data_IF_893217786317
#
_entry.id   IF_893217786317
#
_cell.length_a   1.000
_cell.length_b   1.000
_cell.length_c   1.000
_cell.angle_alpha   90.00
_cell.angle_beta   90.00
_cell.angle_gamma   90.00
#
_symmetry.space_group_name_H-M   'P 1'
#
loop_
_entity.id
_entity.type
_entity.pdbx_description
1 polymer ?
#
# COMPACT_ATOMS: atom_id res chain seq x y z
N UNK A 1 -3.28 -2.97 1.58
CA UNK A 1 -2.76 -2.18 0.92
C UNK A 1 -4.14 -1.04 0.78
N UNK A 2 -4.47 -0.22 1.83
CA UNK A 2 -5.61 0.76 2.09
C UNK A 2 -5.74 1.42 0.94
N UNK A 3 -7.32 1.60 0.32
CA UNK A 3 -7.27 2.10 -0.93
C UNK A 3 -7.42 1.11 -2.31
N UNK A 4 -6.55 0.19 -2.63
CA UNK A 4 -6.16 -0.76 -3.61
C UNK A 4 -6.74 -2.47 -3.46
N UNK A 5 -7.22 -3.04 -2.07
CA UNK A 5 -7.57 -4.15 -2.01
C UNK A 5 -8.50 -4.15 -0.83
N UNK A 6 -9.34 -5.35 -0.86
CA UNK A 6 -9.93 -5.66 0.97
C UNK A 6 -9.79 -7.22 0.56
N UNK A 7 -10.86 -7.86 1.08
CA UNK A 7 -11.26 -9.03 1.47
C UNK A 7 -11.03 -10.46 -0.52
N UNK A 8 -11.11 -9.78 -0.91
CA UNK A 8 -11.01 -11.12 -2.24
C UNK A 8 -9.63 -11.17 -2.15
N UNK A 9 -8.28 -9.85 -2.44
CA UNK A 9 -7.00 -10.09 -2.66
C UNK A 9 -6.43 -11.10 -1.45
N UNK A 10 -7.13 -10.67 -0.05
CA UNK A 10 -6.80 -11.18 1.01
C UNK A 10 -6.97 -13.02 1.09
N UNK A 11 -7.91 -13.47 0.61
CA UNK A 11 -8.66 -14.60 0.36
C UNK A 11 -8.06 -15.59 -0.83
N UNK A 12 -7.73 -14.60 -1.61
CA UNK A 12 -6.83 -15.53 -2.94
C UNK A 12 -5.25 -15.84 -2.42
N UNK A 13 -4.73 -15.19 -1.26
CA UNK A 13 -3.79 -14.85 -1.09
C UNK A 13 -3.57 -15.88 0.13
N UNK A 14 -4.79 -16.37 0.87
CA UNK A 14 -4.62 -17.48 1.86
C UNK A 14 -5.35 -18.94 1.01
N UNK A 15 -5.68 -18.88 0.07
CA UNK A 15 -5.64 -20.24 -0.48
C UNK A 15 -4.83 -20.23 -1.67
N UNK A 16 -3.31 -19.61 -1.65
CA UNK A 16 -2.64 -19.74 -2.22
C UNK A 16 -1.05 -19.91 -1.16
N UNK A 17 -1.32 -19.89 0.41
CA UNK A 17 -0.82 -20.87 1.53
C UNK A 17 -0.57 -19.31 2.28
N UNK A 18 -0.69 -17.92 1.89
CA UNK A 18 -0.12 -17.11 2.27
C UNK A 18 -1.03 -16.25 3.58
N UNK A 19 -0.64 -15.76 4.35
CA UNK A 19 -1.87 -14.92 5.54
C UNK A 19 -2.26 -13.72 4.32
N UNK A 20 -3.91 -13.59 4.32
CA UNK A 20 -4.77 -12.52 3.71
C UNK A 20 -4.51 -11.44 4.94
N UNK A 21 -4.44 -10.20 4.35
CA UNK A 21 -4.28 -8.99 5.39
C UNK A 21 -5.71 -8.22 4.58
N UNK A 22 -6.88 -7.57 5.49
CA UNK A 22 -7.41 -6.82 5.11
C UNK A 22 -7.03 -4.85 5.98
N UNK A 23 -7.08 -4.21 5.14
CA UNK A 23 -6.88 -2.79 5.51
C UNK A 23 -7.63 -1.89 5.74
N UNK A 24 -7.92 -1.99 7.52
CA UNK A 24 -8.85 -1.32 8.04
C UNK A 24 -8.75 0.16 8.03
N UNK A 25 -7.73 1.15 7.86
CA UNK A 25 -7.68 2.33 7.80
C UNK A 25 -8.76 3.30 7.23
N UNK A 26 -9.28 2.70 6.11
CA UNK A 26 -10.48 3.55 5.14
C UNK A 26 -11.62 2.85 5.36
N UNK A 27 -11.54 1.98 5.77
CA UNK A 27 -13.38 0.79 6.35
C UNK A 27 -13.66 1.93 7.01
N UNK A 28 -15.19 1.24 7.22
CA UNK A 28 -16.11 1.78 8.29
C UNK A 28 -16.24 0.52 9.14
N UNK A 29 -16.44 0.02 10.43
CA UNK A 29 -16.56 -1.28 11.51
C UNK A 29 -17.29 -2.36 10.56
N UNK A 30 -18.56 -1.64 10.48
CA UNK A 30 -19.71 -2.69 9.27
C UNK A 30 -18.60 -3.10 8.06
N UNK A 31 -17.95 -2.24 7.01
CA UNK A 31 -17.35 -2.73 6.37
C UNK A 31 -16.46 -3.52 6.29
N UNK A 32 -15.62 -3.41 7.70
CA UNK A 32 -14.91 -4.65 7.99
C UNK A 32 -15.33 -5.59 8.78
N UNK A 33 -16.25 -5.83 9.39
CA UNK A 33 -17.36 -6.50 9.55
C UNK A 33 -17.59 -7.87 8.49
N UNK A 34 -18.15 -7.17 7.51
CA UNK A 34 -18.61 -7.64 6.36
C UNK A 34 -17.28 -8.07 5.29
N UNK A 35 -16.18 -7.54 5.06
CA UNK A 35 -14.59 -8.44 4.55
C UNK A 35 -14.38 -9.48 5.28
N UNK A 36 -14.71 -9.61 6.65
CA UNK A 36 -14.44 -10.42 7.95
C UNK A 36 -15.32 -12.01 7.97
N UNK A 37 -16.09 -11.79 7.65
CA UNK A 37 -17.68 -12.24 7.03
C UNK A 37 -17.20 -13.62 6.05
N UNK A 38 -16.97 -12.54 4.89
CA UNK A 38 -16.90 -13.02 3.68
C UNK A 38 -15.16 -13.87 3.26
N UNK A 39 -14.15 -13.33 4.02
CA UNK A 39 -13.16 -14.66 4.11
C UNK A 39 -13.02 -14.99 4.71
N UNK A 40 -13.78 -15.42 5.82
CA UNK A 40 -14.05 -16.86 6.63
C UNK A 40 -15.25 -17.54 6.09
N UNK A 41 -15.95 -17.13 5.52
CA UNK A 41 -16.77 -18.13 4.72
C UNK A 41 -15.80 -18.72 3.17
N UNK A 42 -14.99 -17.63 2.68
CA UNK A 42 -14.16 -18.27 1.41
C UNK A 42 -13.60 -19.28 1.40
N UNK A 43 -12.80 -19.25 2.60
CA UNK A 43 -11.39 -19.96 3.61
C UNK A 43 -11.73 -21.16 4.55
N UNK A 44 -13.61 -21.16 4.89
CA UNK A 44 -14.07 -22.22 6.01
C UNK A 44 -13.12 -23.61 5.55
N UNK A 45 -12.49 -24.10 4.41
CA UNK A 45 -12.40 -25.12 4.62
C UNK A 45 -10.60 -24.96 4.60
N UNK A 46 -10.14 -24.33 4.82
CA UNK A 46 -8.72 -23.97 4.94
C UNK A 46 -8.00 -23.81 6.26
N UNK A 47 -9.35 -23.22 7.38
CA UNK A 47 -9.01 -22.78 8.35
C UNK A 47 -7.99 -21.69 8.32
N UNK A 48 -7.72 -20.99 7.58
CA UNK A 48 -6.94 -20.05 7.36
C UNK A 48 -7.02 -18.79 7.85
N UNK A 49 -5.56 -18.24 8.54
CA UNK A 49 -5.73 -16.73 9.31
C UNK A 49 -5.89 -15.73 8.72
N UNK A 50 -6.38 -14.70 9.23
CA UNK A 50 -6.04 -13.38 8.72
C UNK A 50 -5.64 -12.11 9.37
N UNK A 51 -4.84 -11.30 8.93
CA UNK A 51 -4.79 -10.59 9.62
C UNK A 51 -5.39 -8.92 9.42
N UNK A 52 -5.38 -8.45 10.72
CA UNK A 52 -6.55 -6.88 9.93
C UNK A 52 -5.22 -5.61 10.54
N UNK A 53 -5.42 -5.13 9.16
CA UNK A 53 -4.40 -4.12 9.32
C UNK A 53 -4.53 -2.12 10.08
N UNK A 54 -4.26 -1.70 11.22
CA UNK A 54 -4.85 -0.65 11.48
C UNK A 54 -4.15 0.25 11.40
N UNK A 55 -4.06 2.02 11.30
CA UNK A 55 -3.10 2.97 12.08
C UNK A 55 -3.21 3.65 13.10
N UNK A 56 -2.13 3.76 14.18
CA UNK A 56 -1.86 4.41 15.08
C UNK A 56 -1.33 5.76 15.43
N UNK A 57 -2.15 6.37 14.05
CA UNK A 57 -1.46 7.69 14.34
C UNK A 57 -2.72 8.52 15.46
N UNK A 58 -2.15 9.69 15.48
CA UNK A 58 -2.88 11.08 15.74
C UNK A 58 -3.42 11.77 14.84
N UNK A 59 -5.05 12.01 15.10
CA UNK A 59 -5.28 13.29 14.06
C UNK A 59 -5.08 14.70 14.14
N UNK A 60 -4.22 15.79 14.05
CA UNK A 60 -3.79 17.13 14.15
C UNK A 60 -4.81 17.45 14.33
N UNK A 61 -5.07 18.61 15.07
CA UNK A 61 -5.91 20.01 15.50
C UNK A 61 -6.25 20.08 14.22
N UNK A 62 -7.79 21.00 13.91
CA UNK A 62 -7.63 21.76 12.66
C UNK A 62 -7.24 23.28 12.49
N UNK A 63 -6.49 23.46 11.56
CA UNK A 63 -5.23 24.24 10.88
C UNK A 63 -5.81 25.19 9.90
N UNK A 64 -6.94 25.84 9.88
CA UNK A 64 -7.68 26.66 8.97
C UNK A 64 -6.42 27.37 7.96
N UNK A 65 -5.25 27.50 8.93
CA UNK A 65 -4.46 28.88 7.53
C UNK A 65 -3.46 27.78 7.28
N UNK A 66 -2.92 26.78 7.45
CA UNK A 66 -2.01 26.21 6.69
C UNK A 66 -2.84 24.73 5.55
N UNK A 67 -4.14 24.68 5.83
CA UNK A 67 -5.23 24.24 5.07
C UNK A 67 -5.64 25.11 4.09
N UNK A 68 -5.59 26.52 4.22
CA UNK A 68 -5.41 27.55 3.27
C UNK A 68 -4.18 27.83 2.67
N UNK A 69 -2.87 27.50 3.54
CA UNK A 69 -1.65 27.72 2.40
C UNK A 69 -1.67 26.67 1.42
N UNK A 70 -2.00 25.56 1.66
CA UNK A 70 -1.81 24.32 1.05
C UNK A 70 -2.58 24.55 0.06
N UNK A 71 -4.14 25.16 -0.20
CA UNK A 71 -4.93 25.31 -1.43
C UNK A 71 -4.53 26.75 -2.25
N UNK A 72 -3.64 27.62 -1.34
CA UNK A 72 -2.93 28.65 -2.64
C UNK A 72 -2.10 28.19 -3.12
N UNK A 73 -1.24 27.14 -2.52
CA UNK A 73 -0.19 26.64 -3.45
C UNK A 73 -0.49 25.91 -4.69
N UNK A 74 -1.97 25.01 -4.34
CA UNK A 74 -2.46 24.06 -5.25
C UNK A 74 -3.11 24.92 -6.43
N UNK A 75 -3.13 25.90 -5.85
CA UNK A 75 -4.30 27.40 -7.03
C UNK A 75 -3.68 26.84 -8.42
N UNK A 76 -2.66 27.39 -8.89
CA UNK A 76 -2.36 27.30 -10.36
C UNK A 76 -2.63 25.96 -11.30
N UNK A 77 -2.59 24.47 -10.24
CA UNK A 77 -2.95 23.56 -10.91
C UNK A 77 -4.43 23.18 -11.12
N UNK A 78 -5.15 23.81 -9.35
CA UNK A 78 -6.96 23.46 -9.90
C UNK A 78 -7.32 24.50 -11.00
N UNK A 79 -6.32 25.94 -11.88
CA UNK A 79 -7.03 26.79 -12.54
C UNK A 79 -5.92 25.95 -14.30
N UNK A 80 -5.27 25.25 -14.31
CA UNK A 80 -4.70 24.77 -15.19
C UNK A 80 -5.62 23.29 -15.70
N UNK A 81 -6.06 22.65 -14.78
CA UNK A 81 -6.81 21.58 -14.73
C UNK A 81 -8.49 21.54 -14.77
N UNK A 82 -8.80 22.61 -15.00
CA UNK A 82 -10.31 23.52 -14.89
C UNK A 82 -11.20 22.90 -13.66
N UNK A 83 -10.63 22.83 -12.27
CA UNK A 83 -10.96 22.51 -11.29
C UNK A 83 -11.97 23.68 -10.56
N UNK A 84 -13.53 23.62 -10.40
CA UNK A 84 -14.25 24.62 -9.84
C UNK A 84 -14.15 24.83 -8.44
N UNK A 85 -13.12 25.35 -8.06
CA UNK A 85 -13.40 26.17 -6.64
C UNK A 85 -14.56 26.18 -5.52
N UNK A 86 -15.54 26.49 -6.23
CA UNK A 86 -16.50 26.92 -5.24
C UNK A 86 -17.03 25.67 -5.03
N UNK A 87 -17.07 24.44 -5.68
CA UNK A 87 -17.04 22.80 -5.48
C UNK A 87 -16.48 22.14 -4.72
N UNK A 88 -15.34 22.44 -4.36
CA UNK A 88 -14.58 21.75 -3.46
C UNK A 88 -14.71 21.26 -2.31
N UNK A 89 -15.31 20.45 -2.25
CA UNK A 89 -15.89 19.43 -0.99
C UNK A 89 -13.92 19.02 -0.47
N UNK A 90 -13.57 19.59 0.41
CA UNK A 90 -12.13 18.91 1.09
C UNK A 90 -12.29 17.69 2.30
N UNK A 91 -13.77 17.00 2.17
CA UNK A 91 -13.88 15.77 2.49
C UNK A 91 -13.35 14.71 2.08
N UNK A 92 -11.35 14.61 1.96
CA UNK A 92 -11.50 13.47 1.47
C UNK A 92 -11.44 11.97 2.33
N UNK A 93 -11.31 10.62 1.84
CA UNK A 93 -11.55 9.47 2.67
C UNK A 93 -10.72 9.68 3.94
N UNK A 94 -10.95 9.84 5.13
CA UNK A 94 -9.77 10.31 6.30
C UNK A 94 -9.16 8.81 6.86
N UNK A 95 -7.81 8.91 6.69
CA UNK A 95 -7.84 7.66 7.33
C UNK A 95 -7.84 7.50 8.88
N UNK A 96 -8.95 7.06 9.32
CA UNK A 96 -9.09 6.74 10.48
C UNK A 96 -8.07 6.01 11.39
N UNK A 97 -7.41 6.73 12.86
CA UNK A 97 -7.18 5.51 13.62
C UNK A 97 -7.20 4.66 14.82
N UNK A 98 -6.66 4.53 15.15
CA UNK A 98 -7.54 2.86 15.65
C UNK A 98 -8.05 3.30 17.63
N UNK A 99 -8.88 3.31 17.44
CA UNK A 99 -9.67 3.93 18.21
C UNK A 99 -10.68 2.60 19.59
N UNK A 100 -11.30 2.98 20.61
CA UNK A 100 -12.08 2.43 21.43
C UNK A 100 -13.07 1.26 20.03
N UNK A 101 -13.95 1.69 19.05
CA UNK A 101 -14.62 1.08 18.81
C UNK A 101 -13.50 0.33 17.93
N UNK A 102 -12.71 0.82 17.26
CA UNK A 102 -11.79 -0.61 16.39
C UNK A 102 -10.82 -1.48 17.38
N UNK A 103 -11.07 -1.00 18.96
CA UNK A 103 -10.90 -2.26 19.72
C UNK A 103 -11.79 -3.60 19.96
N UNK A 104 -13.14 -2.83 20.15
CA UNK A 104 -14.15 -3.48 20.30
C UNK A 104 -14.44 -4.11 18.83
N UNK A 105 -14.40 -3.89 17.74
CA UNK A 105 -14.40 -4.84 17.00
C UNK A 105 -13.23 -5.97 16.50
N UNK A 106 -12.37 -5.78 17.31
CA UNK A 106 -10.80 -6.93 17.10
C UNK A 106 -11.40 -7.94 18.48
N UNK A 107 -12.21 -7.52 19.24
CA UNK A 107 -12.19 -8.56 20.03
C UNK A 107 -13.78 -9.00 19.96
N UNK A 108 -14.38 -8.82 19.24
CA UNK A 108 -15.85 -9.37 18.45
C UNK A 108 -15.46 -10.15 17.40
N UNK A 109 -14.57 -9.84 16.66
CA UNK A 109 -13.95 -10.57 14.98
C UNK A 109 -12.50 -11.40 15.83
N UNK A 110 -11.55 -11.55 16.37
CA UNK A 110 -11.06 -12.03 16.96
C UNK A 110 -9.96 -12.42 15.87
N UNK A 111 -9.59 -11.68 15.37
CA UNK A 111 -8.40 -11.80 13.98
C UNK A 111 -7.54 -12.61 14.82
N UNK A 112 -6.70 -14.00 13.90
CA UNK A 112 -5.60 -14.19 14.53
C UNK A 112 -4.34 -13.26 14.09
N UNK A 113 -4.35 -12.55 13.76
CA UNK A 113 -3.38 -11.24 13.32
C UNK A 113 -3.72 -9.78 13.44
N UNK A 114 -3.63 -9.36 14.02
CA UNK A 114 -3.55 -7.10 13.98
C UNK A 114 -2.09 -6.99 13.83
N UNK A 115 -1.96 -6.23 12.85
CA UNK A 115 -1.16 -5.32 12.71
C UNK A 115 -1.15 -3.92 12.74
N UNK A 116 -0.28 -3.21 12.80
CA UNK A 116 -0.15 -1.80 13.38
C UNK A 116 0.65 -0.79 12.27
N UNK A 117 0.08 0.70 11.82
CA UNK A 117 0.88 1.43 10.92
C UNK A 117 1.06 1.90 12.05
N UNK A 118 2.62 2.96 11.85
CA UNK A 118 2.60 4.26 13.02
C UNK A 118 3.01 4.34 14.67
N UNK A 119 3.06 2.88 14.55
CA UNK A 119 3.66 2.71 16.12
C UNK A 119 3.63 1.42 16.02
N UNK A 120 4.00 0.40 16.83
CA UNK A 120 5.78 0.44 17.48
C UNK A 120 6.23 -0.90 17.42
N UNK A 121 7.23 -0.78 16.86
CA UNK A 121 8.33 -0.80 17.48
C UNK A 121 10.05 0.24 17.53
N UNK A 122 10.93 0.61 18.20
CA UNK A 122 11.53 1.45 18.42
C UNK A 122 12.83 1.50 17.04
N UNK A 123 13.59 2.43 17.04
CA UNK A 123 14.04 2.96 15.50
C UNK A 123 15.21 1.90 14.97
N UNK A 124 15.54 0.75 16.36
CA UNK A 124 16.68 0.12 16.40
C UNK A 124 16.08 -1.05 15.30
N UNK A 125 14.42 -1.62 16.09
CA UNK A 125 13.82 -2.54 15.31
C UNK A 125 13.14 -2.26 14.52
N UNK A 126 12.62 -1.16 14.25
CA UNK A 126 12.29 -0.46 12.27
C UNK A 126 13.28 -1.13 11.71
N UNK A 127 14.46 -0.78 11.71
CA UNK A 127 15.72 -1.29 11.13
C UNK A 127 15.58 -2.64 10.07
N UNK A 128 15.40 -3.73 11.46
CA UNK A 128 15.57 -5.11 11.12
C UNK A 128 14.51 -5.67 10.63
N UNK A 129 13.26 -4.90 10.86
CA UNK A 129 12.01 -4.90 10.36
C UNK A 129 11.93 -4.12 8.35
N UNK A 130 12.92 -3.67 8.33
CA UNK A 130 12.55 -3.00 6.85
C UNK A 130 13.71 -4.00 6.03
N UNK A 131 14.63 -4.66 6.49
CA UNK A 131 15.21 -5.57 5.97
C UNK A 131 14.37 -6.93 5.15
N UNK A 132 13.23 -6.98 6.31
CA UNK A 132 12.03 -8.21 6.10
C UNK A 132 10.88 -7.74 5.23
N UNK A 133 10.48 -6.25 4.99
CA UNK A 133 9.58 -5.76 4.52
C UNK A 133 10.05 -4.63 3.51
N UNK A 134 9.55 -4.79 2.11
CA UNK A 134 9.86 -3.35 1.01
C UNK A 134 10.82 -4.56 -0.01
N UNK A 135 10.41 -4.32 -0.94
CA UNK A 135 11.76 -4.41 -2.44
C UNK A 135 11.61 -6.02 -2.64
N UNK A 136 10.87 -7.40 -1.35
CA UNK A 136 10.46 -8.47 -1.53
C UNK A 136 9.15 -8.87 -3.01
N UNK A 137 10.22 -9.06 -3.62
CA UNK A 137 9.59 -9.11 -5.28
C UNK A 137 9.61 -10.50 -5.82
N UNK A 138 10.40 -11.78 -5.88
CA UNK A 138 10.47 -12.58 -5.89
C UNK A 138 10.96 -13.82 -4.62
N UNK A 139 10.99 -14.90 -4.62
CA UNK A 139 11.48 -15.61 -4.14
C UNK A 139 12.67 -15.90 -3.58
N UNK A 140 13.41 -15.33 -4.50
CA UNK A 140 14.79 -15.15 -3.96
C UNK A 140 15.09 -14.09 -2.81
N UNK A 141 14.33 -13.16 -3.03
CA UNK A 141 13.98 -11.73 -2.31
C UNK A 141 13.89 -12.28 -0.63
N UNK A 142 12.71 -13.41 -0.77
CA UNK A 142 12.09 -13.82 0.40
C UNK A 142 13.40 -15.44 0.75
N UNK A 143 13.79 -15.84 0.42
CA UNK A 143 14.84 -16.69 0.81
C UNK A 143 16.26 -15.63 0.93
N UNK A 144 16.58 -14.90 0.74
CA UNK A 144 17.61 -14.00 1.37
C UNK A 144 17.25 -13.30 2.48
N UNK A 145 15.60 -12.56 3.00
CA UNK A 145 15.47 -12.35 3.92
C UNK A 145 15.32 -13.66 5.03
N UNK A 146 14.82 -14.60 4.79
CA UNK A 146 14.93 -15.83 5.61
C UNK A 146 16.53 -16.05 5.96
N UNK A 147 17.05 -16.20 5.23
CA UNK A 147 18.53 -16.21 5.77
C UNK A 147 19.23 -15.15 6.40
N UNK A 148 18.96 -14.14 6.22
CA UNK A 148 18.87 -12.82 7.50
C UNK A 148 18.30 -13.00 9.07
N UNK A 149 17.49 -14.32 9.05
CA UNK A 149 16.51 -14.33 9.94
C UNK A 149 15.36 -14.07 10.50
N UNK A 150 14.91 -13.45 9.07
CA UNK A 150 13.58 -13.07 8.71
C UNK A 150 12.24 -14.43 9.20
N UNK A 151 11.69 -14.31 10.06
CA UNK A 151 10.55 -15.18 10.45
C UNK A 151 9.51 -15.39 9.05
N UNK A 152 9.34 -13.82 8.78
CA UNK A 152 8.21 -14.16 7.27
C UNK A 152 8.45 -12.79 7.04
N UNK A 153 7.92 -12.39 5.47
CA UNK A 153 8.14 -11.36 5.25
C UNK A 153 6.77 -10.84 4.51
N UNK A 154 6.30 -9.47 4.34
CA UNK A 154 5.53 -8.85 3.66
C UNK A 154 5.28 -8.14 2.60
N UNK A 155 4.62 -8.53 1.72
CA UNK A 155 4.92 -8.04 0.24
C UNK A 155 3.51 -7.37 -0.34
N UNK A 156 4.16 -6.16 -0.77
CA UNK A 156 2.80 -5.24 -1.35
C UNK A 156 2.78 -4.63 -2.73
N UNK A 157 3.99 -4.71 -3.24
CA UNK A 157 3.94 -3.87 -4.52
C UNK A 157 3.51 -5.31 -5.76
N UNK A 158 4.01 -6.41 -5.29
CA UNK A 158 4.26 -7.62 -6.01
C UNK A 158 2.89 -7.54 -6.22
N UNK A 159 1.56 -7.81 -5.55
CA UNK A 159 0.08 -7.90 -5.90
C UNK A 159 -0.36 -6.95 -6.25
N UNK A 160 0.25 -5.76 -6.75
CA UNK A 160 -0.51 -4.63 -7.13
C UNK A 160 -1.09 -4.79 -8.72
N UNK A 161 -1.07 -5.81 -9.10
CA UNK A 161 -1.30 -6.23 -10.81
C UNK A 161 -2.30 -7.15 -10.24
N UNK A 162 -2.21 -8.00 -9.57
CA UNK A 162 -3.26 -8.91 -8.87
C UNK A 162 -4.91 -8.85 -9.32
N UNK A 163 -5.42 -9.48 -10.02
CA UNK A 163 -6.69 -9.77 -10.16
C UNK A 163 -7.68 -9.12 -9.25
N UNK A 164 -7.51 -9.35 -8.30
CA UNK A 164 -8.48 -9.16 -6.91
C UNK A 164 -8.15 -7.68 -6.65
N UNK A 165 -7.18 -7.07 -7.08
CA UNK A 165 -6.85 -5.62 -6.66
C UNK A 165 -7.66 -4.23 -7.51
N UNK A 166 -8.38 -3.55 -6.39
CA UNK A 166 -9.03 -2.13 -7.20
C UNK A 166 -7.95 -1.43 -7.67
N UNK A 167 -6.91 -1.49 -8.00
CA UNK A 167 -5.46 -0.89 -8.51
C UNK A 167 -5.80 -0.08 -9.92
N UNK A 168 -5.77 1.14 -9.68
CA UNK A 168 -6.59 1.91 -10.96
C UNK A 168 -5.68 1.15 -12.41
N UNK A 169 -6.91 1.96 -13.48
CA UNK A 169 -5.83 1.29 -14.93
C UNK A 169 -4.52 1.91 -15.19
N UNK A 170 -4.78 3.28 -14.27
CA UNK A 170 -3.24 4.49 -14.95
C UNK A 170 -2.34 3.77 -13.95
N UNK A 171 -2.53 3.53 -12.59
CA UNK A 171 -1.63 2.83 -11.82
C UNK A 171 -0.69 1.12 -12.36
N UNK A 172 -1.58 0.49 -12.79
CA UNK A 172 -1.56 -0.75 -13.28
C UNK A 172 -0.76 -0.32 -14.33
N UNK A 173 -0.96 0.63 -15.50
CA UNK A 173 -0.20 1.04 -16.14
C UNK A 173 1.41 1.71 -16.11
N UNK A 174 1.56 2.03 -15.04
CA UNK A 174 2.51 2.09 -14.64
C UNK A 174 3.49 1.03 -13.92
N UNK A 175 3.15 -0.28 -13.49
CA UNK A 175 3.48 -1.16 -13.10
C UNK A 175 4.20 -1.78 -13.88
N UNK A 176 3.10 -2.51 -15.41
CA UNK A 176 3.44 -2.66 -16.66
C UNK A 176 4.57 -2.33 -17.26
N UNK A 177 4.99 -0.63 -17.55
CA UNK A 177 5.82 -0.23 -17.78
C UNK A 177 7.04 -0.84 -16.99
N UNK A 178 7.09 0.00 -16.00
CA UNK A 178 8.24 -0.75 -14.51
C UNK A 178 9.03 -2.04 -14.98
N UNK A 179 7.83 -3.02 -15.43
CA UNK A 179 8.13 -4.24 -15.83
C UNK A 179 9.12 -4.56 -17.14
N UNK A 180 9.00 -3.63 -17.45
CA UNK A 180 9.57 -3.88 -19.12
C UNK A 180 10.14 -2.63 -19.34
N UNK A 181 10.78 -1.97 -18.57
CA UNK A 181 11.55 -0.47 -18.70
C UNK A 181 12.87 -0.76 -18.80
N UNK A 182 13.81 -0.53 -19.58
CA UNK A 182 15.43 -0.16 -19.85
C UNK A 182 16.04 0.26 -18.47
N UNK A 183 17.20 0.40 -18.16
CA UNK A 183 17.81 1.34 -17.67
C UNK A 183 17.48 2.76 -17.19
N UNK A 184 17.45 2.97 -19.12
CA UNK A 184 17.07 4.51 -19.47
C UNK A 184 16.02 4.76 -18.93
N UNK A 185 14.75 4.00 -19.10
CA UNK A 185 13.41 4.54 -18.79
C UNK A 185 13.06 4.02 -17.64
N UNK A 186 14.08 3.52 -16.84
CA UNK A 186 13.16 3.10 -15.31
C UNK A 186 12.79 4.36 -14.72
N UNK A 187 11.22 3.39 -14.35
CA UNK A 187 9.94 4.56 -13.45
C UNK A 187 10.33 4.73 -12.25
N UNK A 188 11.27 5.86 -11.78
CA UNK A 188 11.54 6.21 -10.40
C UNK A 188 10.56 5.96 -9.59
N UNK A 189 10.61 5.77 -8.47
CA UNK A 189 10.12 6.22 -7.16
C UNK A 189 10.57 6.87 -5.90
N UNK A 190 10.02 7.61 -5.69
CA UNK A 190 10.45 8.69 -4.47
C UNK A 190 9.64 8.56 -3.21
N UNK A 191 10.06 8.88 -2.04
CA UNK A 191 9.45 9.16 -0.66
C UNK A 191 8.76 10.38 -1.11
N UNK A 192 7.72 10.62 -0.66
CA UNK A 192 6.85 11.95 -0.82
C UNK A 192 5.73 11.93 0.76
N UNK A 193 5.46 13.08 0.89
CA UNK A 193 4.47 13.47 2.01
C UNK A 193 3.67 14.43 1.32
N UNK A 194 3.27 14.75 -0.40
CA UNK A 194 2.72 15.60 -0.85
C UNK A 194 0.92 14.91 -0.78
N UNK A 195 1.14 13.72 -0.90
CA UNK A 195 -0.50 13.42 -1.00
C UNK A 195 -1.01 12.80 0.04
N UNK A 196 -0.20 12.49 1.59
CA UNK A 196 -0.43 12.53 2.59
C UNK A 196 -0.49 13.21 4.28
N UNK A 197 0.71 14.24 3.81
CA UNK A 197 1.49 14.47 5.30
C UNK A 197 2.07 13.74 6.03
N UNK A 198 1.77 12.56 5.59
CA UNK A 198 3.90 11.65 5.65
C UNK A 198 4.38 10.70 4.70
N UNK A 199 5.52 10.63 4.95
CA UNK A 199 6.53 9.93 3.67
C UNK A 199 5.75 8.49 3.47
N UNK A 200 5.74 8.57 2.26
CA UNK A 200 5.24 7.09 1.51
C UNK A 200 5.74 7.17 0.48
N UNK A 201 6.36 5.59 -0.19
CA UNK A 201 6.94 5.75 -1.14
C UNK A 201 5.85 5.50 -2.67
N UNK A 202 6.06 5.79 -3.70
CA UNK A 202 5.46 6.02 -4.91
C UNK A 202 6.33 6.18 -5.90
N UNK A 203 5.87 5.96 -7.90
CA UNK A 203 6.45 6.53 -8.60
C UNK A 203 6.05 7.94 -9.07
N UNK A 204 7.27 8.61 -9.42
CA UNK A 204 7.21 10.20 -9.56
C UNK A 204 6.37 10.91 -10.56
N UNK A 205 5.68 11.64 -10.06
CA UNK A 205 4.34 12.31 -10.58
C UNK A 205 4.55 13.86 -10.83
N UNK A 206 3.95 14.53 -11.46
CA UNK A 206 4.64 16.04 -11.85
C UNK A 206 4.41 16.41 -10.84
N UNK A 207 3.21 16.39 -9.52
CA UNK A 207 3.24 17.29 -8.51
C UNK A 207 4.45 16.72 -7.62
N UNK A 208 5.02 16.08 -7.56
CA UNK A 208 6.29 15.48 -6.68
C UNK A 208 7.82 16.33 -7.55
N UNK A 209 7.35 16.15 -8.66
CA UNK A 209 8.98 16.93 -9.04
C UNK A 209 8.73 18.28 -8.80
N UNK A 210 7.47 18.98 -9.35
CA UNK A 210 7.16 20.72 -8.77
C UNK A 210 7.24 21.04 -7.91
N UNK A 211 6.37 20.54 -6.30
CA UNK A 211 6.81 21.13 -5.31
C UNK A 211 7.82 20.00 -4.39
N UNK A 212 8.81 19.21 -4.70
CA UNK A 212 9.53 18.49 -4.15
C UNK A 212 8.61 17.39 -3.99
N UNK A 213 9.45 16.03 -3.79
CA UNK A 213 8.87 14.73 -3.14
C UNK A 213 8.61 15.47 -1.66
N UNK A 214 9.49 15.75 -0.92
CA UNK A 214 9.02 16.35 0.05
C UNK A 214 9.02 17.65 0.58
N UNK A 215 7.61 18.23 0.48
CA UNK A 215 7.02 19.12 0.67
C UNK A 215 6.97 19.82 2.36
N UNK A 216 7.53 21.07 2.44
CA UNK A 216 7.34 21.32 4.06
C UNK A 216 6.45 22.22 4.50
N UNK A 217 5.48 22.67 3.52
CA UNK A 217 4.13 23.19 3.35
C UNK A 217 3.02 22.22 3.49
N UNK A 218 3.11 20.80 2.77
CA UNK A 218 2.06 19.56 2.61
C UNK A 218 1.76 19.91 4.53
N UNK A 219 0.21 19.73 4.26
CA UNK A 219 -0.40 19.81 5.89
C UNK A 219 -0.11 18.41 6.53
N UNK A 220 0.08 18.45 7.78
CA UNK A 220 0.20 16.91 8.60
C UNK A 220 -1.37 15.99 8.49
N UNK A 221 0.06 14.91 8.81
CA UNK A 221 -0.88 13.55 8.20
C UNK A 221 -2.42 13.03 8.93
N UNK A 222 -3.62 13.01 8.53
CA UNK A 222 -3.62 12.66 6.73
C UNK A 222 -4.25 13.66 5.98
N UNK A 223 -4.14 15.15 6.56
CA UNK A 223 -5.00 16.21 5.73
C UNK A 223 -4.22 16.96 4.65
N UNK A 224 -3.30 16.25 3.99
CA UNK A 224 -2.63 16.90 2.48
C UNK A 224 -3.53 16.18 1.27
N UNK A 225 -3.91 15.16 1.28
CA UNK A 225 -4.06 14.16 0.25
C UNK A 225 -5.90 15.02 0.09
N UNK A 226 -6.40 15.55 0.79
CA UNK A 226 -7.85 15.95 0.87
C UNK A 226 -7.91 16.52 -0.38
N UNK A 227 -7.17 18.11 -0.43
CA UNK A 227 -6.98 18.81 -1.76
C UNK A 227 -6.85 18.33 -2.68
N UNK A 228 -5.72 17.52 -2.91
CA UNK A 228 -5.25 17.05 -4.02
C UNK A 228 -6.32 16.39 -5.05
N UNK A 229 -7.86 15.80 -4.10
CA UNK A 229 -8.34 14.72 -5.20
C UNK A 229 -8.85 15.23 -5.54
N UNK A 230 -9.69 16.29 -6.12
CA UNK A 230 -9.98 17.32 -7.49
C UNK A 230 -9.57 16.96 -8.31
N UNK A 231 -7.91 17.98 -8.14
CA UNK A 231 -7.14 17.49 -9.15
C UNK A 231 -6.52 16.05 -9.93
N UNK A 232 -6.71 15.24 -8.93
CA UNK A 232 -6.40 13.73 -9.43
C UNK A 232 -7.47 13.32 -10.22
N UNK A 233 -8.77 13.57 -10.28
CA UNK A 233 -10.01 13.39 -10.57
C UNK A 233 -10.22 13.69 -11.88
N UNK A 234 -9.53 14.99 -12.00
CA UNK A 234 -9.29 16.06 -13.50
C UNK A 234 -8.60 15.39 -13.92
N UNK A 235 -7.10 15.34 -13.49
CA UNK A 235 -5.95 14.74 -14.47
C UNK A 235 -6.39 13.03 -14.68
N UNK A 236 -6.67 12.38 -14.25
CA UNK A 236 -7.32 10.87 -14.50
C UNK A 236 -8.38 10.60 -15.40
N UNK A 237 -9.62 11.65 -15.32
CA UNK A 237 -10.26 11.52 -16.25
C UNK A 237 -9.68 12.21 -17.98
N UNK A 238 -8.56 12.49 -18.06
CA UNK A 238 -7.50 12.77 -19.33
C UNK A 238 -6.62 11.85 -19.70
N UNK A 239 -5.90 10.76 -18.38
CA UNK A 239 -5.47 9.57 -18.49
C UNK A 239 -3.55 10.27 -17.98
N UNK A 240 -4.24 11.60 -17.47
CA UNK A 240 -2.74 11.45 -16.82
C UNK A 240 -3.24 11.61 -15.12
N UNK A 241 -1.28 11.45 -14.47
CA UNK A 241 -0.95 11.06 -13.24
C UNK A 241 -0.47 11.73 -12.34
N UNK A 242 -0.51 13.20 -13.26
CA UNK A 242 -0.06 14.01 -12.56
C UNK A 242 0.00 14.09 -10.74
N UNK A 243 -1.30 14.27 -10.51
CA UNK A 243 -1.86 14.22 -9.03
C UNK A 243 -2.00 12.76 -8.39
N UNK A 244 -2.00 11.99 -8.99
CA UNK A 244 -2.25 9.99 -8.19
C UNK A 244 -1.16 10.08 -7.36
N UNK A 245 -1.64 9.28 -6.32
CA UNK A 245 -1.07 8.59 -5.31
C UNK A 245 -0.54 7.22 -6.06
N UNK A 246 0.87 6.76 -6.87
CA UNK A 246 0.78 5.71 -7.49
C UNK A 246 1.66 5.12 -6.20
N UNK A 247 1.19 4.57 -5.70
CA UNK A 247 2.51 3.97 -4.00
C UNK A 247 2.81 2.44 -4.54
N UNK A 248 4.64 2.33 -4.52
CA UNK A 248 5.06 1.50 -5.33
C UNK A 248 6.20 1.60 -4.26
N UNK A 249 7.01 0.44 -4.29
CA UNK A 249 8.20 -0.05 -3.41
C UNK A 249 8.96 0.26 -4.59
N UNK A 250 10.58 -0.11 -4.34
CA UNK A 250 11.56 0.36 -5.28
C UNK A 250 11.86 -0.74 -6.31
N UNK A 251 11.28 -1.73 -6.49
CA UNK A 251 11.08 -2.88 -7.34
C UNK A 251 9.41 -2.75 -8.01
N UNK A 252 9.01 -2.19 -8.29
CA UNK A 252 8.26 -2.41 -9.33
C UNK A 252 7.78 -3.16 -10.39
N UNK A 253 8.75 -3.82 -10.75
CA UNK A 253 8.84 -4.82 -12.28
C UNK A 253 8.60 -6.12 -11.58
N UNK A 254 8.40 -6.43 -10.30
CA UNK A 254 8.05 -8.16 -10.26
C UNK A 254 6.72 -8.14 -9.52
N UNK A 255 5.81 -6.72 -9.89
CA UNK A 255 4.45 -7.45 -10.08
C UNK A 255 3.83 -7.99 -11.83
N UNK A 256 2.80 -9.02 -10.73
CA UNK A 256 2.37 -9.61 -12.23
C UNK A 256 0.79 -9.54 -12.06
N UNK A 257 0.63 -9.92 -13.32
CA UNK A 257 -0.90 -9.73 -13.77
C UNK A 257 -1.64 -10.80 -13.84
N UNK A 258 -1.75 -11.82 -12.78
CA UNK A 258 -2.54 -12.65 -12.51
C UNK A 258 -3.19 -13.14 -11.23
N UNK A 259 -3.72 -13.82 -10.57
CA UNK A 259 -4.71 -14.15 -9.20
C UNK A 259 -3.57 -14.19 -8.69
N UNK A 260 -4.05 -13.68 -7.43
CA UNK A 260 -3.03 -13.50 -5.69
C UNK A 260 -2.82 -15.17 -5.35
N UNK A 261 -3.65 -15.98 -5.70
CA UNK A 261 -3.44 -17.32 -5.60
C UNK A 261 -2.64 -18.03 -6.57
N UNK A 262 -1.92 -17.22 -7.90
CA UNK A 262 -1.12 -18.12 -8.66
C UNK A 262 0.21 -17.65 -8.68
N UNK A 263 0.41 -16.22 -7.94
CA UNK A 263 1.44 -15.10 -7.41
C UNK A 263 1.72 -16.51 -6.31
N UNK A 264 1.46 -16.43 -5.22
CA UNK A 264 1.54 -17.37 -4.25
C UNK A 264 2.09 -18.58 -4.55
N UNK A 265 1.31 -19.71 -5.15
CA UNK A 265 1.97 -20.79 -5.67
C UNK A 265 3.24 -20.79 -6.39
N UNK A 266 3.28 -19.97 -7.16
CA UNK A 266 4.70 -19.64 -7.97
C UNK A 266 5.74 -19.20 -6.75
N UNK A 267 5.56 -18.28 -5.80
CA UNK A 267 6.79 -17.65 -5.20
C UNK A 267 6.64 -18.94 -3.89
N UNK A 268 5.96 -19.64 -3.19
CA UNK A 268 5.88 -21.08 -2.63
C UNK A 268 7.02 -22.36 -3.23
N UNK A 269 6.75 -22.17 -4.64
CA UNK A 269 6.93 -23.55 -5.56
C UNK A 269 8.49 -23.04 -5.66
N UNK A 270 8.63 -21.98 -6.07
CA UNK A 270 9.97 -21.40 -6.54
C UNK A 270 10.95 -20.93 -5.16
N UNK A 271 10.62 -20.51 -4.28
CA UNK A 271 11.24 -20.75 -2.74
C UNK A 271 12.03 -22.01 -2.30
N UNK A 272 10.86 -23.20 -2.44
CA UNK A 272 10.95 -24.35 -1.98
C UNK A 272 12.05 -25.21 -3.17
N UNK A 273 12.41 -25.00 -4.61
CA UNK A 273 13.09 -24.95 -5.18
C UNK A 273 14.95 -24.49 -5.04
N UNK A 274 14.22 -23.09 -4.67
CA UNK A 274 16.15 -22.71 -4.69
C UNK A 274 16.35 -23.33 -2.59
N UNK A 275 15.49 -23.23 -1.84
CA UNK A 275 15.95 -24.06 -0.66
C UNK A 275 16.34 -25.68 -0.65
N UNK A 276 16.09 -26.24 -1.51
CA UNK A 276 16.76 -27.46 -2.32
C UNK A 276 18.19 -27.33 -2.70
N UNK A 277 18.04 -26.21 -3.69
CA UNK A 277 18.99 -26.43 -4.32
C UNK A 277 20.34 -25.31 -3.29
N UNK A 278 20.10 -24.28 -2.91
CA UNK A 278 21.40 -24.33 -1.64
C UNK A 278 21.59 -25.12 -0.63
N UNK A 279 20.73 -26.64 -0.03
CA UNK A 279 20.66 -27.14 0.52
C UNK A 279 21.66 -28.21 0.67
N UNK A 280 21.63 -28.66 -1.24
CA UNK A 280 22.32 -29.78 -1.98
C UNK A 280 23.39 -29.53 -2.53
N UNK A 281 24.08 -27.99 -1.95
CA UNK A 281 25.09 -27.24 -2.51
C UNK A 281 25.83 -27.64 -1.41
N UNK A 282 25.81 -27.54 -0.12
CA UNK A 282 26.27 -27.81 1.06
C UNK A 282 26.45 -28.97 1.21
N UNK A 283 26.24 -30.02 0.82
CA UNK A 283 25.90 -31.79 0.90
C UNK A 283 27.14 -32.02 0.28
N UNK A 284 27.34 -31.25 -0.86
CA UNK A 284 28.70 -31.55 -1.75
C UNK A 284 29.76 -31.15 -1.57
N UNK A 285 30.63 -30.31 -0.30
CA UNK A 285 30.86 -29.55 -0.26
C UNK A 285 31.91 -30.34 0.99
#
# INVERSE_FOLDING_TARGET
MAGAQASDLAIAVARGGGLGAIPCALLSPDAVREHVHRFRAATKELSAPINLNFFCHTLPPSNPKTDKQWQNILEPYYREYGVDLSQLTVKGALRMPFDELSLELVRELKPEVVSFHFGLPSSHMLQGVKDTAGGIGDARGILAASALGAAAVQMGTVFLLADETQTSNLHRNMLKRAAIATREEALETAITNVFSGRPARGFITRVMRELGPMCAEAPEFPTAGAPLGALKKAAEAKGDTAFSSLWSGQSPGFAQEKSAEVIMRSLVKELDLLVAQVKGAHSSL
#
